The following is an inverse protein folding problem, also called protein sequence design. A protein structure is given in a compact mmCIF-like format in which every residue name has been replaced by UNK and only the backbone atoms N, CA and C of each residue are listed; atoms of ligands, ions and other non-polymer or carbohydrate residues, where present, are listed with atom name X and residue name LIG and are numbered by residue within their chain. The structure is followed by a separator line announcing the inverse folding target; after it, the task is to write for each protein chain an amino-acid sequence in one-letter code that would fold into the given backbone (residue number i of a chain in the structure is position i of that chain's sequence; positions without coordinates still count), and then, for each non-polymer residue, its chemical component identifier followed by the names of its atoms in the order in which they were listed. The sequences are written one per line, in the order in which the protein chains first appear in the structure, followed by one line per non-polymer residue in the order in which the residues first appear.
data_IF_492727785655
#
_entry.id   IF_492727785655
#
_cell.length_a   1.000
_cell.length_b   1.000
_cell.length_c   1.000
_cell.angle_alpha   90.00
_cell.angle_beta   90.00
_cell.angle_gamma   90.00
#
_symmetry.space_group_name_H-M   'P 1'
#
loop_
_entity.id
_entity.type
_entity.pdbx_description
1 polymer ?
#
# COMPACT_ATOMS: atom_id res chain seq x y z
N UNK A 1 12.53 -1.42 -12.25
CA UNK A 1 12.77 -1.96 -11.10
C UNK A 1 11.49 -1.91 -9.72
N UNK A 2 10.99 -0.53 -10.38
CA UNK A 2 10.23 0.09 -8.84
C UNK A 2 8.58 -0.09 -9.68
N UNK A 3 8.43 -0.37 -10.40
CA UNK A 3 6.79 -0.25 -11.15
C UNK A 3 6.65 -2.20 -11.50
N UNK A 4 8.29 -3.44 -10.88
CA UNK A 4 7.67 -4.52 -11.38
C UNK A 4 6.81 -5.26 -10.46
N UNK A 5 6.02 -6.21 -10.54
CA UNK A 5 5.42 -6.65 -9.14
C UNK A 5 5.90 -8.55 -9.67
N UNK A 6 7.47 -8.79 -8.49
CA UNK A 6 7.56 -10.02 -8.83
C UNK A 6 6.52 -11.40 -8.35
N UNK A 7 6.36 -12.78 -8.57
CA UNK A 7 5.92 -13.62 -8.38
C UNK A 7 6.01 -14.23 -7.43
N UNK A 8 7.52 -13.77 -6.49
CA UNK A 8 7.98 -14.37 -5.26
C UNK A 8 7.99 -13.23 -4.26
N UNK A 9 7.88 -13.64 -3.07
CA UNK A 9 7.36 -12.81 -1.66
C UNK A 9 8.98 -12.70 -0.78
N UNK A 10 9.03 -10.75 -1.14
CA UNK A 10 10.15 -10.25 -0.97
C UNK A 10 11.11 -9.08 -0.84
N UNK A 11 10.56 -8.80 -2.36
CA UNK A 11 10.46 -7.46 -2.82
C UNK A 11 9.77 -7.04 -4.07
N UNK A 12 9.23 -5.82 -4.10
CA UNK A 12 7.84 -4.98 -4.81
C UNK A 12 8.72 -3.98 -5.27
N UNK A 13 7.77 -3.39 -6.31
CA UNK A 13 7.55 -2.32 -6.90
C UNK A 13 6.99 -1.08 -5.72
N UNK A 14 8.24 -0.73 -5.44
CA UNK A 14 7.86 0.37 -4.76
C UNK A 14 8.76 2.00 -5.21
N UNK A 15 7.75 3.02 -5.49
CA UNK A 15 8.01 4.00 -6.45
C UNK A 15 8.27 5.25 -5.62
N UNK A 16 8.58 6.32 -5.80
CA UNK A 16 8.69 7.35 -5.15
C UNK A 16 9.48 8.60 -5.99
N UNK A 17 8.68 10.11 -5.95
CA UNK A 17 8.53 10.80 -5.92
C UNK A 17 9.12 11.98 -5.01
N UNK A 18 10.29 12.98 -5.70
CA UNK A 18 10.96 13.59 -4.57
C UNK A 18 10.92 15.42 -5.39
N UNK A 19 9.98 16.25 -4.80
CA UNK A 19 10.72 17.89 -5.45
C UNK A 19 10.46 18.96 -4.56
N UNK A 20 11.64 19.72 -4.86
CA UNK A 20 11.35 21.22 -3.35
C UNK A 20 10.22 21.75 -3.34
N UNK A 21 9.65 22.33 -2.50
CA UNK A 21 9.30 22.85 -1.75
C UNK A 21 9.66 24.15 -1.12
N UNK A 22 8.69 25.09 -0.99
CA UNK A 22 9.41 26.43 -0.10
C UNK A 22 9.76 25.94 1.66
N UNK A 23 9.11 24.93 2.36
CA UNK A 23 9.87 24.80 3.48
C UNK A 23 10.55 23.15 3.43
N UNK A 24 11.08 22.78 2.60
CA UNK A 24 11.85 21.06 2.53
C UNK A 24 11.11 20.40 0.92
N UNK A 25 10.57 18.92 1.12
CA UNK A 25 10.27 18.60 0.00
C UNK A 25 9.13 17.97 0.03
N UNK A 26 8.46 18.25 -1.01
CA UNK A 26 7.12 17.49 -1.25
C UNK A 26 7.44 15.83 -1.89
N UNK A 27 6.87 14.71 -0.88
CA UNK A 27 7.04 13.61 -1.40
C UNK A 27 5.77 12.46 -1.60
N UNK A 28 5.85 11.78 -3.03
CA UNK A 28 5.16 10.12 -3.24
C UNK A 28 5.24 9.21 -3.20
N UNK A 29 5.19 8.19 -2.85
CA UNK A 29 5.29 6.92 -2.42
C UNK A 29 4.22 5.73 -2.80
N UNK A 30 4.75 5.12 -3.29
CA UNK A 30 3.48 4.40 -4.65
C UNK A 30 4.29 3.06 -4.43
N UNK A 31 3.39 2.15 -3.39
CA UNK A 31 3.78 0.85 -3.56
C UNK A 31 3.16 -0.18 -4.74
N UNK A 32 3.44 -0.56 -5.54
CA UNK A 32 3.07 -0.68 -6.77
C UNK A 32 1.71 -2.31 -6.68
N UNK A 33 2.17 -3.16 -6.12
CA UNK A 33 1.40 -4.49 -5.65
C UNK A 33 0.63 -3.83 -4.80
N UNK A 34 0.37 -2.71 -4.46
CA UNK A 34 -1.20 -2.49 -3.45
C UNK A 34 -2.09 -1.57 -3.76
N UNK A 35 -1.40 -0.87 -4.58
CA UNK A 35 -1.99 0.84 -5.49
C UNK A 35 -1.68 1.46 -4.48
N UNK A 36 -1.59 1.46 -3.14
CA UNK A 36 -1.29 2.35 -2.70
C UNK A 36 -0.38 3.54 -2.52
N UNK A 37 -0.84 5.22 -2.89
CA UNK A 37 -0.01 5.96 -3.24
C UNK A 37 -0.49 6.91 -2.11
N UNK A 38 0.79 7.77 -1.47
CA UNK A 38 0.56 8.40 -0.26
C UNK A 38 1.15 9.30 -0.69
N UNK A 39 1.48 10.92 -0.20
CA UNK A 39 2.40 11.86 -0.54
C UNK A 39 1.99 12.74 0.68
N UNK A 40 2.83 14.07 0.80
CA UNK A 40 2.96 14.61 1.91
C UNK A 40 4.58 15.88 1.87
N UNK A 41 4.06 16.86 2.58
CA UNK A 41 5.52 17.95 2.97
C UNK A 41 6.17 17.69 3.86
N UNK A 42 7.83 17.09 3.97
CA UNK A 42 8.46 17.01 5.07
C UNK A 42 9.99 17.82 5.09
N UNK A 43 10.60 17.71 5.87
CA UNK A 43 11.78 18.54 5.97
C UNK A 43 12.83 17.51 5.18
N UNK A 44 14.40 17.62 5.09
CA UNK A 44 15.19 16.89 4.77
C UNK A 44 15.53 15.71 5.33
N UNK A 45 15.44 15.58 6.96
CA UNK A 45 15.77 14.42 7.50
C UNK A 45 14.45 13.85 7.95
N UNK A 46 13.40 14.14 7.55
CA UNK A 46 12.11 13.60 7.76
C UNK A 46 12.12 12.42 5.95
N UNK A 47 12.38 13.41 4.98
CA UNK A 47 12.33 12.86 4.03
C UNK A 47 13.54 11.92 3.62
N UNK A 48 14.67 11.74 3.94
CA UNK A 48 15.81 10.87 3.93
C UNK A 48 15.37 9.09 4.64
N UNK A 49 15.19 10.06 5.90
CA UNK A 49 14.24 8.70 6.74
C UNK A 49 13.23 7.66 6.23
N UNK A 50 12.26 8.60 5.61
CA UNK A 50 11.06 7.89 4.49
C UNK A 50 11.73 7.33 3.76
N UNK A 51 12.49 7.94 2.61
CA UNK A 51 12.85 7.01 1.86
C UNK A 51 13.53 5.86 2.23
N UNK A 52 14.16 5.90 3.31
CA UNK A 52 15.10 4.77 3.84
C UNK A 52 14.47 3.45 4.24
N UNK A 53 12.99 3.57 4.80
CA UNK A 53 12.33 2.74 5.43
C UNK A 53 11.40 2.36 4.36
N UNK A 54 10.84 3.31 3.24
CA UNK A 54 10.15 2.69 2.25
C UNK A 54 11.49 1.85 1.06
N UNK A 55 12.50 1.91 1.10
CA UNK A 55 13.53 1.63 0.13
C UNK A 55 12.96 1.45 -1.10
N UNK A 56 12.10 2.74 -1.70
CA UNK A 56 12.19 2.51 -3.56
C UNK A 56 13.56 2.11 -3.96
N UNK A 57 12.20 1.47 -4.98
CA UNK A 57 13.18 0.70 -5.90
C UNK A 57 13.75 2.10 -7.03
N UNK A 58 12.95 2.89 -7.33
CA UNK A 58 12.99 3.99 -8.36
C UNK A 58 12.61 5.04 -7.74
N UNK A 59 12.97 6.45 -7.75
CA UNK A 59 13.40 7.43 -7.37
C UNK A 59 13.42 8.89 -8.27
N UNK A 60 11.95 8.91 -8.68
CA UNK A 60 11.77 10.31 -8.97
C UNK A 60 11.96 11.42 -9.15
N UNK A 61 12.62 12.66 -9.64
CA UNK A 61 13.01 13.88 -9.03
C UNK A 61 13.10 14.90 -10.69
N UNK A 62 12.79 15.89 -10.46
CA UNK A 62 12.99 17.19 -11.74
C UNK A 62 14.10 17.21 -12.12
N UNK A 63 14.33 17.41 -13.49
CA UNK A 63 15.68 17.49 -14.28
C UNK A 63 16.52 18.78 -13.24
N UNK A 64 17.68 18.74 -13.42
CA UNK A 64 18.40 19.76 -12.80
C UNK A 64 18.19 20.22 -11.40
N UNK A 65 17.55 19.24 -10.77
CA UNK A 65 17.35 18.77 -9.15
C UNK A 65 18.18 18.47 -8.67
N UNK A 66 19.37 18.46 -7.86
CA UNK A 66 20.00 17.23 -7.28
C UNK A 66 19.27 17.32 -5.87
N UNK A 67 18.82 16.19 -5.65
CA UNK A 67 18.29 15.85 -4.52
C UNK A 67 19.36 15.22 -2.88
N UNK A 68 19.36 16.59 -2.25
CA UNK A 68 20.49 16.23 -0.99
C UNK A 68 21.00 14.97 -0.02
N UNK A 69 21.78 14.11 -0.25
CA UNK A 69 21.55 12.99 1.07
C UNK A 69 21.40 11.63 0.20
N UNK A 70 21.48 11.87 -0.87
CA UNK A 70 20.73 9.86 -1.88
C UNK A 70 21.92 9.56 -1.83
N UNK A 71 23.26 10.08 -1.45
CA UNK A 71 23.59 8.95 -1.12
C UNK A 71 24.43 8.45 -0.08
N UNK A 72 23.53 8.69 1.17
CA UNK A 72 23.39 8.24 2.42
C UNK A 72 22.08 7.12 2.70
N UNK A 73 21.53 7.09 1.66
CA UNK A 73 20.41 6.06 1.47
C UNK A 73 21.10 4.65 1.17
N UNK A 74 20.60 3.65 2.09
CA UNK A 74 21.22 2.44 2.20
C UNK A 74 21.24 1.57 1.28
N UNK A 75 19.61 1.54 0.66
CA UNK A 75 18.89 0.91 -0.37
C UNK A 75 19.18 1.38 -1.71
N UNK A 76 19.53 0.14 -2.37
CA UNK A 76 19.90 0.40 -4.36
C UNK A 76 18.37 1.00 -4.57
N UNK A 77 18.54 2.16 -5.30
CA UNK A 77 17.30 2.76 -6.01
C UNK A 77 17.91 3.46 -7.14
N UNK A 78 17.09 3.65 -8.57
CA UNK A 78 17.12 4.46 -9.35
C UNK A 78 17.02 5.78 -9.37
N UNK A 79 17.57 6.56 -10.12
CA UNK A 79 17.17 8.46 -9.78
C UNK A 79 16.74 8.37 -11.38
N UNK A 80 15.70 8.84 -11.57
CA UNK A 80 14.74 9.37 -12.95
C UNK A 80 14.28 10.13 -12.61
N UNK A 81 15.38 11.53 -13.55
CA UNK A 81 15.18 12.84 -13.67
C UNK A 81 13.67 12.61 -14.78
N UNK A 82 12.76 13.40 -14.69
CA UNK A 82 11.51 13.91 -15.39
C UNK A 82 11.55 15.49 -15.40
N UNK A 83 10.92 15.95 -16.78
CA UNK A 83 10.57 17.31 -16.94
C UNK A 83 10.24 17.96 -15.28
N UNK A 84 10.70 19.52 -15.35
CA UNK A 84 9.85 20.24 -14.12
C UNK A 84 8.09 20.26 -13.95
N UNK A 85 7.50 19.95 -15.31
CA UNK A 85 6.55 19.45 -15.73
C UNK A 85 5.25 18.59 -15.02
N UNK A 86 6.13 17.19 -15.17
CA UNK A 86 5.94 15.86 -14.02
C UNK A 86 5.14 16.41 -12.90
N UNK A 87 6.02 17.66 -12.72
CA UNK A 87 5.99 17.32 -10.93
C UNK A 87 5.12 18.64 -10.58
N UNK A 88 4.43 19.33 -11.57
CA UNK A 88 3.54 20.48 -11.82
C UNK A 88 2.44 20.56 -10.83
N UNK A 89 2.14 21.32 -9.11
CA UNK A 89 0.90 21.10 -8.75
C UNK A 89 0.08 21.53 -9.57
N UNK A 90 -0.43 22.47 -10.20
CA UNK A 90 -2.05 22.76 -10.81
C UNK A 90 -2.21 21.64 -11.77
N UNK A 91 -1.37 21.35 -13.08
CA UNK A 91 -1.26 20.25 -13.89
C UNK A 91 -1.38 19.06 -13.34
N UNK A 92 -0.46 18.65 -11.87
CA UNK A 92 -0.91 17.44 -11.30
C UNK A 92 -2.31 16.94 -10.64
N UNK A 93 -2.63 18.13 -10.27
CA UNK A 93 -4.01 17.93 -9.80
C UNK A 93 -4.96 17.87 -10.48
N UNK A 94 -4.89 18.43 -11.29
CA UNK A 94 -5.89 18.46 -12.68
C UNK A 94 -6.21 17.11 -13.31
N UNK A 95 -4.98 16.76 -13.44
CA UNK A 95 -4.61 15.26 -14.36
C UNK A 95 -5.14 14.30 -13.06
N UNK A 96 -4.91 14.32 -11.83
CA UNK A 96 -5.17 13.39 -10.97
C UNK A 96 -6.99 13.21 -10.80
N UNK A 97 -7.67 14.73 -10.75
CA UNK A 97 -8.72 14.43 -10.28
C UNK A 97 -9.63 14.02 -11.77
N UNK A 98 -9.23 13.72 -12.93
CA UNK A 98 -9.37 13.03 -14.19
C UNK A 98 -9.46 11.85 -14.18
N UNK A 99 -8.22 11.13 -13.60
CA UNK A 99 -7.96 9.89 -13.39
C UNK A 99 -8.81 9.06 -12.32
N UNK A 100 -9.46 10.28 -11.49
CA UNK A 100 -10.35 9.55 -10.28
C UNK A 100 -11.47 9.97 -10.54
N UNK A 101 -12.17 10.64 -11.80
CA UNK A 101 -13.51 11.42 -11.53
C UNK A 101 -14.11 12.11 -10.32
N UNK A 102 -12.97 12.81 -9.62
CA UNK A 102 -12.88 13.92 -8.78
C UNK A 102 -13.39 15.32 -9.21
N UNK A 103 -13.63 16.20 -8.17
CA UNK A 103 -14.12 17.31 -8.33
C UNK A 103 -12.64 18.27 -7.91
N UNK A 104 -12.16 17.47 -7.01
CA UNK A 104 -11.26 18.18 -5.84
C UNK A 104 -10.51 16.98 -5.15
N UNK A 105 -8.86 17.30 -4.63
CA UNK A 105 -8.44 16.16 -4.05
C UNK A 105 -8.58 16.74 -2.78
N UNK A 106 -9.61 17.31 -2.46
CA UNK A 106 -9.39 17.96 -0.57
C UNK A 106 -10.75 16.97 -0.19
N UNK A 107 -11.34 15.43 -1.39
CA UNK A 107 -12.07 14.73 -0.95
C UNK A 107 -10.93 13.52 -0.29
N UNK A 108 -9.48 13.68 -0.29
CA UNK A 108 -8.80 12.75 -0.09
C UNK A 108 -7.96 13.49 0.97
N UNK A 109 -8.02 15.07 2.06
CA UNK A 109 -7.29 15.41 2.30
C UNK A 109 -6.19 15.69 1.95
N UNK A 110 -5.58 16.06 0.40
CA UNK A 110 -4.93 16.98 -0.05
C UNK A 110 -5.26 18.06 -0.73
N UNK A 111 -4.74 19.20 -0.43
CA UNK A 111 -5.25 20.74 -0.96
C UNK A 111 -4.95 20.58 -2.44
N UNK A 112 -5.73 21.52 -3.55
CA UNK A 112 -5.78 21.16 -5.16
C UNK A 112 -4.21 22.27 -5.06
N UNK A 113 -3.57 22.17 -6.08
CA UNK A 113 -2.55 22.83 -6.68
C UNK A 113 -1.42 23.10 -5.26
N UNK A 114 -1.20 21.75 -4.63
CA UNK A 114 -0.15 21.47 -3.78
C UNK A 114 0.71 20.98 -4.03
N UNK A 115 2.22 21.14 -3.94
CA UNK A 115 3.51 20.82 -3.97
C UNK A 115 3.34 18.85 -4.53
N UNK A 116 2.73 18.46 -3.20
CA UNK A 116 2.27 16.86 -2.95
C UNK A 116 1.48 16.12 -4.10
N UNK A 117 0.43 17.02 -4.68
CA UNK A 117 -0.20 16.77 -5.67
C UNK A 117 0.32 16.84 -7.00
N UNK A 118 1.25 17.73 -7.27
CA UNK A 118 2.77 17.54 -7.92
C UNK A 118 3.31 16.00 -8.12
N UNK A 119 4.20 15.82 -7.00
CA UNK A 119 4.53 14.81 -6.91
C UNK A 119 3.91 13.33 -6.73
N UNK A 120 2.57 13.40 -6.45
CA UNK A 120 1.92 12.21 -6.76
C UNK A 120 1.17 12.00 -8.36
N UNK A 121 1.45 12.86 -8.95
CA UNK A 121 1.17 12.57 -10.50
C UNK A 121 2.32 12.66 -11.14
N UNK A 122 3.14 12.75 -10.70
CA UNK A 122 4.74 12.18 -11.28
C UNK A 122 4.61 11.16 -11.00
N UNK A 123 4.79 10.63 -10.37
CA UNK A 123 4.59 9.32 -9.48
C UNK A 123 3.54 7.98 -10.41
N UNK A 124 2.64 8.82 -10.50
CA UNK A 124 1.61 7.61 -11.14
C UNK A 124 1.41 8.07 -12.51
N UNK A 125 2.07 9.03 -12.93
CA UNK A 125 2.04 8.91 -14.86
C UNK A 125 3.22 8.48 -15.25
N UNK A 126 4.53 8.62 -14.41
CA UNK A 126 5.48 7.71 -14.31
C UNK A 126 5.33 6.03 -14.40
N UNK A 127 4.23 5.49 -13.32
CA UNK A 127 3.20 4.31 -14.08
C UNK A 127 2.51 4.29 -14.49
N UNK A 128 1.79 5.25 -14.97
CA UNK A 128 0.76 4.89 -16.83
C UNK A 128 1.84 4.91 -17.83
N UNK A 129 2.92 5.46 -17.89
CA UNK A 129 3.88 5.41 -19.20
C UNK A 129 4.53 3.97 -19.12
N UNK A 130 5.06 3.16 -17.83
CA UNK A 130 5.36 2.34 -17.59
C UNK A 130 4.97 0.95 -17.74
N UNK A 131 3.97 1.07 -17.53
CA UNK A 131 2.88 -0.04 -17.16
C UNK A 131 1.70 0.43 -17.53
N UNK A 132 0.98 -0.04 -18.80
CA UNK A 132 -0.56 0.15 -19.42
C UNK A 132 -1.25 -0.43 -18.45
N UNK A 133 -2.49 0.38 -18.11
CA UNK A 133 -3.28 -0.45 -17.50
C UNK A 133 -3.23 -0.51 -15.67
N UNK A 134 -1.80 -0.25 -15.36
CA UNK A 134 -1.69 0.33 -13.92
C UNK A 134 -2.05 1.19 -13.29
N UNK A 135 -2.41 2.64 -13.80
CA UNK A 135 -3.23 3.65 -12.62
C UNK A 135 -4.82 3.47 -12.35
N UNK A 136 -5.11 2.52 -13.26
CA UNK A 136 -6.97 2.31 -12.74
C UNK A 136 -6.71 1.49 -11.43
N UNK A 137 -5.61 0.60 -10.63
CA UNK A 137 -5.55 0.60 -9.42
C UNK A 137 -5.15 1.23 -8.70
N UNK A 138 -4.61 2.07 -8.91
CA UNK A 138 -4.51 2.83 -8.02
C UNK A 138 -5.72 4.00 -7.97
N UNK A 139 -6.65 3.67 -6.76
CA UNK A 139 -8.04 5.09 -6.77
C UNK A 139 -7.88 5.91 -6.11
N UNK A 140 -6.85 6.05 -4.91
CA UNK A 140 -6.72 7.60 -3.84
C UNK A 140 -5.55 7.44 -3.86
N UNK A 141 -5.13 8.58 -3.57
CA UNK A 141 -4.12 9.30 -2.94
C UNK A 141 -4.30 9.58 -1.02
N UNK A 142 -3.40 8.92 -0.40
CA UNK A 142 -3.25 9.48 1.16
C UNK A 142 -2.32 10.37 1.60
N UNK A 143 -2.52 11.41 2.79
CA UNK A 143 -1.60 12.35 3.59
C UNK A 143 -0.58 11.46 4.45
N UNK A 144 0.46 11.86 4.05
CA UNK A 144 1.57 11.21 5.03
C UNK A 144 1.38 11.59 6.10
N UNK A 145 1.38 12.84 6.27
CA UNK A 145 1.08 13.10 7.55
C UNK A 145 -0.40 13.17 8.05
N UNK A 146 -1.18 12.24 7.75
CA UNK A 146 -2.49 11.94 8.52
C UNK A 146 -2.41 12.10 10.27
N UNK A 147 -3.61 13.17 10.96
CA UNK A 147 -3.79 12.95 12.27
C UNK A 147 -4.70 11.38 12.11
N UNK A 148 -4.78 10.27 11.87
CA UNK A 148 -5.16 9.15 11.87
C UNK A 148 -4.18 8.02 12.50
N UNK A 149 -2.94 8.55 12.28
CA UNK A 149 -1.58 7.34 12.39
C UNK A 149 -0.80 8.28 13.33
N UNK A 150 -0.21 7.33 14.35
CA UNK A 150 1.16 7.82 14.99
C UNK A 150 2.21 7.53 13.95
N UNK A 151 3.22 9.08 14.16
CA UNK A 151 4.32 9.08 13.50
C UNK A 151 5.41 8.78 13.88
N UNK A 152 6.05 7.19 13.44
CA UNK A 152 7.24 6.59 13.62
C UNK A 152 8.36 6.69 12.84
N UNK A 153 9.22 7.76 13.11
CA UNK A 153 10.22 7.94 12.28
C UNK A 153 11.28 6.74 12.47
N UNK A 154 12.53 6.95 12.17
CA UNK A 154 13.17 5.48 11.56
C UNK A 154 14.11 5.12 12.93
N UNK A 155 14.32 6.21 13.36
CA UNK A 155 15.12 5.87 14.22
C UNK A 155 14.27 5.34 15.82
N UNK A 156 12.78 5.65 15.97
CA UNK A 156 12.32 5.26 16.59
C UNK A 156 11.49 3.38 16.27
N UNK A 157 11.33 3.56 14.99
CA UNK A 157 10.98 2.05 14.44
C UNK A 157 12.30 1.11 14.84
N UNK A 158 14.03 1.53 14.34
CA UNK A 158 15.33 0.90 14.79
C UNK A 158 15.22 0.63 16.02
N UNK A 159 14.76 1.80 16.82
CA UNK A 159 15.11 1.61 18.17
C UNK A 159 14.30 0.44 19.86
N UNK A 160 13.03 0.60 18.54
CA UNK A 160 11.72 -0.59 19.29
C UNK A 160 11.40 -1.86 18.19
N UNK A 161 13.32 -1.65 17.14
CA UNK A 161 13.03 -2.94 17.14
C UNK A 161 11.80 -4.32 16.06
N UNK A 162 11.47 -3.17 15.32
CA UNK A 162 10.00 -3.40 15.23
C UNK A 162 10.02 -4.50 14.21
N UNK A 163 10.94 -4.34 13.17
CA UNK A 163 11.25 -5.32 12.04
C UNK A 163 12.73 -5.81 12.19
N UNK A 164 12.70 -7.24 11.15
CA UNK A 164 13.55 -7.63 11.63
C UNK A 164 14.90 -7.45 10.58
N UNK A 165 16.17 -6.78 11.16
CA UNK A 165 17.17 -6.54 10.66
C UNK A 165 18.14 -7.78 10.63
N UNK A 166 18.15 -9.07 11.02
CA UNK A 166 18.51 -9.85 10.94
C UNK A 166 18.98 -10.04 12.80
N UNK A 167 17.76 -9.94 13.46
CA UNK A 167 17.41 -9.65 14.95
C UNK A 167 16.36 -10.25 15.34
N UNK A 168 15.82 -11.11 16.49
CA UNK A 168 14.81 -10.52 17.27
C UNK A 168 14.03 -9.04 17.72
N UNK A 169 12.68 -9.35 16.55
CA UNK A 169 11.96 -8.20 16.57
C UNK A 169 10.62 -8.40 16.84
N UNK A 170 9.63 -6.93 16.81
CA UNK A 170 8.32 -7.33 17.57
C UNK A 170 7.53 -8.03 16.14
N UNK A 171 7.68 -7.50 15.33
CA UNK A 171 7.28 -8.43 13.89
C UNK A 171 7.25 -9.60 14.16
N UNK A 172 8.80 -10.55 13.63
CA UNK A 172 8.76 -12.02 13.73
C UNK A 172 8.40 -12.31 15.29
N UNK A 173 8.03 -11.62 16.53
CA UNK A 173 7.06 -11.84 17.54
C UNK A 173 5.61 -12.44 17.54
N UNK A 174 5.01 -11.36 16.86
CA UNK A 174 3.80 -11.23 16.88
C UNK A 174 3.39 -11.91 15.45
N UNK A 175 4.01 -11.98 14.52
CA UNK A 175 3.28 -12.46 12.84
C UNK A 175 3.55 -14.52 13.09
N UNK A 176 2.21 -14.55 12.71
CA UNK A 176 1.50 -15.50 12.78
C UNK A 176 0.33 -15.49 12.06
N UNK A 177 0.40 -14.63 11.12
CA UNK A 177 -0.61 -14.64 10.42
C UNK A 177 -0.54 -15.56 9.10
N UNK A 178 -1.38 -16.36 8.59
CA UNK A 178 -2.33 -17.53 7.63
C UNK A 178 -1.64 -17.38 6.30
N UNK A 179 -1.80 -16.53 5.67
CA UNK A 179 -1.74 -15.32 4.59
C UNK A 179 -0.73 -14.50 4.44
N UNK A 180 0.01 -14.32 3.33
CA UNK A 180 1.15 -13.62 3.09
C UNK A 180 0.62 -12.09 3.18
N UNK A 181 -0.44 -11.67 2.46
CA UNK A 181 -1.36 -10.56 2.66
C UNK A 181 -1.87 -10.73 4.08
N UNK A 182 -2.33 -11.14 5.07
CA UNK A 182 -2.20 -11.19 6.21
C UNK A 182 -1.07 -10.89 6.96
N UNK A 183 0.23 -11.03 6.49
CA UNK A 183 1.49 -11.30 7.05
C UNK A 183 2.04 -9.56 6.44
N UNK A 184 1.43 -9.04 5.69
CA UNK A 184 1.76 -7.71 4.89
C UNK A 184 1.20 -6.77 5.95
N UNK A 185 -0.33 -7.06 5.86
CA UNK A 185 -1.30 -5.84 6.48
C UNK A 185 -0.96 -6.24 7.76
N UNK A 186 -0.05 -6.94 9.14
CA UNK A 186 -0.18 -6.44 9.94
C UNK A 186 1.36 -6.07 9.78
N UNK A 187 1.92 -5.92 9.44
CA UNK A 187 3.60 -5.27 8.97
C UNK A 187 3.12 -3.67 8.83
N UNK A 188 2.12 -3.04 8.18
CA UNK A 188 1.58 -2.24 7.57
C UNK A 188 0.60 -1.12 9.19
N UNK A 189 0.13 -2.34 9.68
CA UNK A 189 -0.28 -1.97 11.44
C UNK A 189 0.40 -1.07 11.96
N UNK A 190 1.79 -2.49 12.12
CA UNK A 190 2.92 -2.11 12.61
C UNK A 190 3.55 -0.44 12.53
N UNK A 191 3.58 -0.27 11.41
CA UNK A 191 3.81 1.27 10.76
C UNK A 191 3.39 2.56 10.89
N UNK A 192 1.80 1.63 10.95
CA UNK A 192 0.85 2.52 10.81
C UNK A 192 -0.28 2.83 12.07
N UNK A 193 0.24 2.72 13.26
CA UNK A 193 -0.38 2.72 14.46
C UNK A 193 -1.51 3.81 14.93
N UNK A 194 -2.88 3.31 15.01
CA UNK A 194 -3.83 4.17 14.71
C UNK A 194 -3.94 5.48 15.80
N UNK A 195 -4.52 6.10 15.93
CA UNK A 195 -4.64 7.29 16.99
C UNK A 195 -6.26 7.63 17.51
N UNK A 196 -7.00 7.13 16.15
CA UNK A 196 -8.85 6.84 16.19
C UNK A 196 -9.23 6.35 17.38
N UNK A 197 -9.77 6.51 18.30
CA UNK A 197 -10.00 5.39 19.54
C UNK A 197 -11.29 4.08 18.71
N UNK A 198 -12.03 4.94 17.79
CA UNK A 198 -12.99 4.04 17.43
C UNK A 198 -12.53 2.97 16.37
N UNK A 199 -11.80 2.92 15.55
CA UNK A 199 -11.35 1.80 14.88
C UNK A 199 -10.43 1.03 15.93
N UNK A 200 -9.86 1.68 16.79
CA UNK A 200 -9.04 0.58 17.76
C UNK A 200 -10.25 -0.21 18.55
N UNK A 201 -11.31 0.14 18.92
CA UNK A 201 -12.20 -0.56 19.82
C UNK A 201 -12.84 -1.85 19.06
N UNK A 202 -12.78 -1.48 17.05
CA UNK A 202 -12.94 -2.56 16.81
C UNK A 202 -12.50 -3.37 16.55
N UNK A 203 -11.22 -2.96 16.11
CA UNK A 203 -10.01 -4.42 16.60
C UNK A 203 -10.13 -4.64 17.81
N UNK A 204 -10.20 -4.29 18.72
CA UNK A 204 -10.38 -4.51 20.17
C UNK A 204 -11.26 -5.81 20.50
N UNK A 205 -12.40 -5.31 19.88
CA UNK A 205 -13.33 -6.16 19.71
C UNK A 205 -13.53 -7.42 19.15
N UNK A 206 -13.12 -7.51 18.13
CA UNK A 206 -12.80 -8.50 17.13
C UNK A 206 -11.74 -9.61 17.79
N UNK A 207 -10.66 -8.83 18.14
CA UNK A 207 -9.73 -10.02 18.99
C UNK A 207 -10.25 -10.27 20.17
N UNK A 208 -10.81 -10.10 20.86
CA UNK A 208 -11.80 -10.25 22.40
C UNK A 208 -12.65 -11.55 21.65
N UNK A 209 -13.70 -11.32 20.86
CA UNK A 209 -14.08 -12.53 20.44
C UNK A 209 -13.65 -13.51 19.70
N UNK A 210 -12.76 -13.17 19.07
CA UNK A 210 -11.76 -14.16 18.40
C UNK A 210 -11.15 -15.25 19.84
N UNK A 211 -10.99 -14.40 20.60
CA UNK A 211 -10.35 -14.65 21.70
C UNK A 211 -10.94 -15.64 22.85
N UNK A 212 -12.24 -15.67 23.14
CA UNK A 212 -13.38 -16.17 23.61
C UNK A 212 -14.08 -17.01 22.71
N UNK A 213 -14.06 -17.66 21.53
CA UNK A 213 -14.19 -18.28 20.33
C UNK A 213 -13.53 -19.36 19.90
N UNK A 214 -12.95 -19.76 20.14
CA UNK A 214 -11.84 -20.81 19.92
C UNK A 214 -12.36 -21.76 18.85
N UNK A 215 -13.10 -22.21 18.81
CA UNK A 215 -13.60 -22.93 17.47
C UNK A 215 -13.63 -22.41 16.27
N UNK A 216 -14.12 -21.03 16.26
CA UNK A 216 -14.18 -19.86 15.00
C UNK A 216 -13.04 -19.39 15.00
N UNK A 217 -11.93 -19.51 16.08
CA UNK A 217 -10.69 -19.00 15.35
C UNK A 217 -10.50 -19.88 14.91
N UNK A 218 -10.37 -21.25 15.15
CA UNK A 218 -9.48 -22.46 14.69
C UNK A 218 -9.88 -22.94 12.85
N UNK A 219 -11.13 -22.56 12.79
CA UNK A 219 -11.70 -22.87 11.72
C UNK A 219 -11.58 -21.58 10.24
N UNK A 220 -11.19 -20.54 11.31
CA UNK A 220 -10.80 -19.13 10.24
C UNK A 220 -9.51 -19.07 9.73
N UNK A 221 -9.11 -19.34 10.63
CA UNK A 221 -7.00 -19.43 10.98
C UNK A 221 -6.88 -21.13 9.92
N UNK A 222 -7.90 -21.78 9.60
CA UNK A 222 -7.66 -23.18 8.54
C UNK A 222 -7.95 -22.37 7.23
N UNK A 223 -8.96 -21.71 6.82
CA UNK A 223 -9.56 -21.31 5.75
C UNK A 223 -8.79 -20.06 5.27
N UNK A 224 -8.49 -18.96 6.24
CA UNK A 224 -7.38 -17.99 5.81
C UNK A 224 -5.94 -18.88 5.50
N UNK A 225 -5.82 -19.93 5.63
CA UNK A 225 -4.56 -20.34 5.16
C UNK A 225 -3.96 -21.01 3.84
N UNK A 226 -5.43 -21.22 2.85
CA UNK A 226 -5.72 -21.65 2.03
C UNK A 226 -5.94 -20.54 1.08
N UNK A 227 -6.56 -19.78 2.03
CA UNK A 227 -6.35 -17.97 0.55
C UNK A 227 -4.65 -17.87 -0.03
N UNK A 228 -5.10 -18.18 -1.13
CA UNK A 228 -3.65 -17.41 -1.97
C UNK A 228 -3.42 -15.97 -1.85
N UNK A 229 -2.23 -15.40 -2.39
CA UNK A 229 -2.36 -14.08 -2.45
C UNK A 229 -2.74 -13.32 -3.75
N UNK A 230 -4.47 -13.14 -3.19
CA UNK A 230 -5.23 -12.46 -4.15
C UNK A 230 -4.77 -11.21 -4.19
N UNK A 231 -4.20 -10.36 -2.99
CA UNK A 231 -3.81 -8.53 -3.46
C UNK A 231 -2.64 -9.01 -4.88
N UNK A 232 -1.98 -9.30 -4.55
CA UNK A 232 -0.51 -9.49 -5.93
C UNK A 232 -0.91 -10.16 -7.05
N UNK A 233 -2.27 -10.93 -7.08
CA UNK A 233 -2.82 -11.96 -8.31
C UNK A 233 -3.59 -11.17 -9.31
N UNK A 234 -4.42 -10.09 -8.10
CA UNK A 234 -4.82 -9.14 -8.54
C UNK A 234 -4.08 -8.03 -9.42
N UNK A 235 -3.33 -7.45 -8.38
CA UNK A 235 -2.36 -6.53 -8.91
C UNK A 235 -1.22 -6.75 -10.62
N UNK A 236 -1.19 -8.56 -10.60
CA UNK A 236 -0.39 -8.88 -11.62
C UNK A 236 -1.26 -8.60 -12.96
N UNK A 237 -2.86 -9.33 -12.35
CA UNK A 237 -3.86 -9.60 -13.64
C UNK A 237 -4.24 -8.26 -14.47
N UNK A 238 -4.07 -6.98 -13.18
CA UNK A 238 -4.33 -5.27 -13.72
C UNK A 238 -3.31 -5.06 -14.12
N UNK A 239 -1.92 -5.40 -13.62
CA UNK A 239 -0.74 -4.53 -14.92
C UNK A 239 -0.51 -5.69 -16.15
N UNK A 240 -1.39 -6.24 -16.58
CA UNK A 240 -1.31 -7.29 -17.77
C UNK A 240 0.06 -8.08 -17.53
N UNK A 241 0.60 -8.37 -16.62
CA UNK A 241 1.92 -9.02 -16.92
C UNK A 241 0.75 -10.61 -16.30
N UNK A 242 0.15 -10.62 -15.54
CA UNK A 242 -0.38 -11.75 -14.73
C UNK A 242 -0.96 -12.85 -15.91
N UNK A 243 -1.04 -13.85 -15.24
CA UNK A 243 -1.56 -14.82 -16.46
C UNK A 243 -2.71 -16.19 -15.44
N UNK A 244 -2.82 -17.74 -15.76
CA UNK A 244 -4.03 -18.54 -15.77
C UNK A 244 -3.39 -18.62 -14.32
N UNK A 245 -2.06 -18.73 -14.08
CA UNK A 245 -1.69 -19.15 -12.47
C UNK A 245 -2.94 -18.04 -11.54
N UNK A 246 -2.50 -16.06 -11.94
CA UNK A 246 -3.09 -15.78 -10.99
C UNK A 246 -4.70 -15.67 -10.92
N UNK A 247 -5.17 -15.48 -12.29
CA UNK A 247 -6.73 -16.41 -12.44
C UNK A 247 -7.71 -17.64 -11.35
N UNK A 248 -6.28 -18.49 -11.40
CA UNK A 248 -6.53 -19.67 -10.38
C UNK A 248 -6.09 -19.34 -9.10
N UNK A 249 -5.66 -18.59 -8.52
CA UNK A 249 -5.44 -17.67 -6.89
C UNK A 249 -6.42 -17.27 -6.82
N UNK A 250 -6.84 -16.47 -7.59
CA UNK A 250 -8.18 -15.66 -7.22
C UNK A 250 -9.77 -16.92 -7.18
N UNK A 251 -9.35 -17.20 -8.03
CA UNK A 251 -10.73 -18.61 -8.60
C UNK A 251 -10.35 -19.44 -6.88
N UNK A 252 -9.41 -19.99 -6.43
CA UNK A 252 -9.34 -20.32 -5.30
C UNK A 252 -9.66 -19.73 -3.83
N UNK A 253 -9.40 -18.68 -4.24
CA UNK A 253 -9.68 -17.93 -2.84
C UNK A 253 -10.81 -17.46 -2.33
N UNK A 254 -11.55 -17.40 -3.91
CA UNK A 254 -13.15 -16.88 -3.97
C UNK A 254 -13.95 -18.30 -3.70
N UNK A 255 -13.78 -19.24 -3.60
CA UNK A 255 -14.31 -20.77 -4.01
C UNK A 255 -14.24 -20.99 -1.92
N UNK A 256 -13.26 -20.57 -1.37
CA UNK A 256 -13.51 -20.10 0.05
C UNK A 256 -14.67 -19.39 0.83
N UNK A 257 -14.91 -18.09 0.50
CA UNK A 257 -15.76 -16.72 0.52
C UNK A 257 -17.42 -17.97 1.28
N UNK A 258 -18.10 -19.14 0.33
CA UNK A 258 -19.09 -19.47 1.14
C UNK A 258 -18.93 -20.14 2.59
N UNK A 259 -18.14 -20.32 2.77
CA UNK A 259 -17.16 -20.93 4.36
C UNK A 259 -17.13 -20.43 5.01
N UNK A 260 -16.24 -19.05 4.47
CA UNK A 260 -15.13 -17.78 5.40
C UNK A 260 -16.67 -17.10 6.39
N UNK A 261 -17.40 -16.51 4.68
CA UNK A 261 -17.78 -15.42 5.70
C UNK A 261 -19.35 -15.73 6.81
N UNK A 262 -19.75 -16.69 7.03
CA UNK A 262 -20.76 -16.81 7.70
C UNK A 262 -19.60 -16.80 9.19
N UNK A 263 -18.86 -17.22 8.79
CA UNK A 263 -17.68 -17.16 10.18
C UNK A 263 -17.36 -15.34 10.89
N UNK A 264 -17.71 -14.54 9.92
CA UNK A 264 -17.59 -13.20 10.16
C UNK A 264 -18.57 -12.32 10.78
N UNK A 265 -19.57 -12.92 11.91
CA UNK A 265 -20.40 -12.39 12.40
C UNK A 265 -20.13 -11.27 13.54
N UNK A 266 -21.29 -11.23 14.21
CA UNK A 266 -20.79 -10.33 15.65
C UNK A 266 -19.85 -9.46 15.08
N UNK A 267 -18.55 -9.13 15.93
CA UNK A 267 -17.97 -8.10 16.20
C UNK A 267 -16.44 -8.37 15.11
N UNK A 268 -16.87 -9.61 14.23
CA UNK A 268 -16.14 -9.55 12.98
C UNK A 268 -16.71 -9.01 11.29
N UNK A 269 -18.09 -8.36 11.71
CA UNK A 269 -19.09 -8.48 10.36
C UNK A 269 -18.24 -7.15 10.00
N UNK A 270 -17.77 -6.19 10.92
CA UNK A 270 -17.12 -4.44 9.93
C UNK A 270 -15.64 -5.05 9.28
N UNK A 271 -15.33 -6.30 9.26
CA UNK A 271 -14.12 -6.80 8.36
C UNK A 271 -14.87 -7.49 6.72
N UNK A 272 -16.05 -7.85 6.82
CA UNK A 272 -16.91 -8.34 5.89
C UNK A 272 -17.61 -7.68 5.21
N UNK A 273 -18.31 -6.80 5.76
CA UNK A 273 -19.61 -6.22 5.16
C UNK A 273 -19.29 -4.99 3.82
N UNK A 274 -18.54 -4.78 3.67
CA UNK A 274 -18.23 -4.24 3.12
C UNK A 274 -17.63 -5.07 1.29
N UNK A 275 -17.63 -6.68 1.59
CA UNK A 275 -16.63 -7.42 0.44
C UNK A 275 -18.32 -7.57 -0.98
N UNK A 276 -18.18 -7.13 -1.87
CA UNK A 276 -18.94 -7.42 -2.92
C UNK A 276 -19.06 -9.10 -3.20
N UNK A 277 -20.50 -9.05 -3.77
CA UNK A 277 -20.76 -10.24 -4.23
C UNK A 277 -19.90 -10.64 -5.30
N UNK A 278 -19.08 -12.13 -4.86
CA UNK A 278 -18.36 -12.59 -5.33
C UNK A 278 -18.83 -13.92 -6.45
N UNK A 279 -19.99 -14.59 -5.91
CA UNK A 279 -20.68 -15.58 -6.95
C UNK A 279 -20.43 -15.85 -8.12
N UNK A 280 -20.75 -14.98 -9.05
CA UNK A 280 -20.53 -14.73 -10.58
C UNK A 280 -19.24 -14.83 -10.75
N UNK A 281 -18.49 -13.91 -10.29
CA UNK A 281 -17.06 -13.77 -10.81
C UNK A 281 -16.45 -15.18 -10.22
N UNK A 282 -16.55 -16.18 -8.87
CA UNK A 282 -16.14 -17.18 -8.45
C UNK A 282 -16.52 -18.06 -9.92
N UNK A 283 -18.10 -18.45 -10.45
CA UNK A 283 -18.70 -19.26 -11.19
C UNK A 283 -17.83 -18.93 -13.03
N UNK A 284 -18.06 -17.64 -13.28
CA UNK A 284 -17.17 -17.57 -14.23
C UNK A 284 -15.25 -18.29 -14.19
N UNK A 285 -14.52 -17.87 -13.33
CA UNK A 285 -13.10 -18.30 -13.71
C UNK A 285 -13.46 -19.97 -13.18
N UNK A 286 -14.70 -20.73 -12.59
CA UNK A 286 -14.48 -21.83 -12.44
C UNK A 286 -14.66 -22.63 -13.92
N UNK A 287 -15.36 -21.86 -14.72
CA UNK A 287 -15.74 -22.70 -16.52
C UNK A 287 -14.73 -22.00 -17.20
N UNK A 288 -13.69 -20.99 -16.97
CA UNK A 288 -12.49 -20.84 -17.69
C UNK A 288 -11.30 -21.11 -17.31
N UNK A 289 -11.20 -22.29 -16.53
CA UNK A 289 -9.70 -22.74 -15.90
C UNK A 289 -10.29 -23.97 -15.45
#
# INVERSE_FOLDING_TARGET
PGTYVPEEAGTGGHLAAVTPSEDGFAVALLSVETGRLEAGKLSLEETLSLLEAFAPGELLHPKGFSFPGTASLSADYFLIPRSGEFFSPLSGTKWLCEQWGLSSLSSFGVEDGSPEAGASAAVLKYLHETQFGAVEYVRRLHPLQSKEYLHLDIATQRNLELFDEGRPSLYGTLNRCRSTMGRRKLREWMLRPLTALEPLKKRQDAVEHLLSNHRERRMLRGLLAECRDVERSSSRLSLGTGGPRDMGAIRDTLRLLPSLLPLCGGPLAPWADDLPEFSSLAGVLCAAL
#
